data_IF_428052471975
#
_entry.id   IF_428052471975
#
_cell.length_a   1.000
_cell.length_b   1.000
_cell.length_c   1.000
_cell.angle_alpha   90.00
_cell.angle_beta   90.00
_cell.angle_gamma   90.00
#
_symmetry.space_group_name_H-M   'P 1'
#
loop_
_entity.id
_entity.type
_entity.pdbx_description
1 polymer ?
#
# COMPACT_ATOMS: atom_id res chain seq x y z
N UNK A 1 14.04 -23.13 -17.33
CA UNK A 1 13.53 -22.74 -15.79
C UNK A 1 12.10 -22.34 -15.61
N UNK A 2 11.27 -23.83 -14.96
CA UNK A 2 9.61 -24.53 -14.76
C UNK A 2 9.11 -22.65 -14.86
N UNK A 3 7.92 -22.44 -15.90
CA UNK A 3 7.30 -21.62 -16.33
C UNK A 3 6.04 -21.52 -14.67
N UNK A 4 6.51 -20.64 -13.97
CA UNK A 4 5.41 -20.08 -13.18
C UNK A 4 3.80 -19.51 -13.54
N UNK A 5 2.94 -20.29 -13.20
CA UNK A 5 1.65 -19.82 -13.50
C UNK A 5 1.12 -19.17 -12.37
N UNK A 6 0.47 -17.67 -12.96
CA UNK A 6 0.40 -16.64 -12.05
C UNK A 6 -1.40 -16.05 -11.77
N UNK A 7 -1.84 -15.47 -11.35
CA UNK A 7 -2.93 -14.81 -11.40
C UNK A 7 -3.16 -13.69 -12.51
N UNK A 8 -4.28 -12.89 -12.84
CA UNK A 8 -4.46 -12.25 -14.02
C UNK A 8 -4.02 -10.84 -13.63
N UNK A 9 -3.70 -10.56 -11.89
CA UNK A 9 -2.43 -9.46 -11.81
C UNK A 9 -1.70 -9.70 -11.57
N UNK A 10 -0.93 -10.59 -11.89
CA UNK A 10 0.72 -11.46 -11.44
C UNK A 10 1.13 -10.48 -10.30
N UNK A 11 0.17 -11.12 -9.37
CA UNK A 11 0.52 -10.80 -7.51
C UNK A 11 1.21 -11.86 -6.89
N UNK A 12 0.39 -13.81 -7.36
CA UNK A 12 0.71 -14.68 -6.85
C UNK A 12 0.79 -15.69 -7.53
N UNK A 13 1.55 -16.40 -7.65
CA UNK A 13 1.60 -17.55 -8.26
C UNK A 13 1.49 -18.87 -7.41
N UNK A 14 0.97 -20.09 -8.28
CA UNK A 14 0.81 -21.37 -7.72
C UNK A 14 1.20 -22.12 -6.80
N UNK A 15 2.73 -21.66 -7.22
CA UNK A 15 3.76 -22.60 -6.70
C UNK A 15 4.27 -21.83 -5.06
N UNK A 16 3.56 -20.51 -5.34
CA UNK A 16 3.99 -19.80 -3.75
C UNK A 16 5.61 -19.72 -3.40
N UNK A 17 6.37 -19.68 -5.01
CA UNK A 17 7.72 -19.27 -5.05
C UNK A 17 7.92 -18.48 -5.60
N UNK A 18 9.23 -17.48 -4.75
CA UNK A 18 9.09 -15.94 -5.37
C UNK A 18 10.73 -15.65 -4.87
N UNK A 19 11.20 -14.37 -5.47
CA UNK A 19 12.98 -14.26 -5.59
C UNK A 19 13.55 -14.61 -5.76
N UNK A 20 14.59 -14.36 -5.46
CA UNK A 20 15.98 -15.48 -5.55
C UNK A 20 16.11 -16.66 -5.08
N UNK A 21 16.07 -16.25 -3.83
CA UNK A 21 15.44 -17.56 -2.77
C UNK A 21 14.31 -18.53 -2.96
N UNK A 22 13.72 -18.30 -4.24
CA UNK A 22 12.93 -19.10 -4.46
C UNK A 22 11.78 -19.51 -3.07
N UNK A 23 11.37 -19.21 -1.88
CA UNK A 23 10.45 -18.75 -1.06
C UNK A 23 9.20 -18.23 -0.73
N UNK A 24 8.43 -18.38 -0.37
CA UNK A 24 6.69 -17.84 0.01
C UNK A 24 6.88 -16.56 0.04
N UNK A 25 5.98 -15.75 -0.48
CA UNK A 25 6.28 -14.27 0.02
C UNK A 25 4.52 -13.53 -0.52
N UNK A 26 4.35 -12.36 0.68
CA UNK A 26 3.00 -11.87 0.14
C UNK A 26 3.24 -10.94 -0.38
N UNK A 27 3.12 -10.64 -1.37
CA UNK A 27 3.48 -9.41 -2.66
C UNK A 27 3.22 -7.84 -1.90
N UNK A 28 2.16 -7.60 -1.08
CA UNK A 28 1.85 -6.76 -0.14
C UNK A 28 2.93 -5.93 1.04
N UNK A 29 3.25 -7.66 1.38
CA UNK A 29 4.05 -7.59 2.73
C UNK A 29 5.76 -7.02 2.21
N UNK A 30 6.41 -5.85 1.82
CA UNK A 30 7.28 -5.43 1.91
C UNK A 30 8.17 -6.03 0.67
N UNK A 31 7.65 -6.34 -0.25
CA UNK A 31 8.05 -7.07 -1.72
C UNK A 31 8.33 -6.07 -3.06
N UNK A 32 9.49 -5.86 -3.61
CA UNK A 32 8.99 -5.45 -4.65
C UNK A 32 9.05 -6.36 -6.13
N UNK A 33 8.27 -5.77 -7.12
CA UNK A 33 8.01 -6.35 -8.63
C UNK A 33 9.02 -5.92 -9.61
N UNK A 34 10.16 -6.73 -10.38
CA UNK A 34 10.87 -6.59 -10.96
C UNK A 34 9.90 -5.82 -12.27
N UNK A 35 10.63 -4.64 -12.98
CA UNK A 35 9.65 -4.24 -14.08
C UNK A 35 9.69 -5.61 -15.55
N UNK A 36 10.76 -6.25 -15.51
CA UNK A 36 11.26 -6.59 -16.60
C UNK A 36 10.98 -7.75 -16.64
N UNK A 37 10.93 -9.15 -15.70
CA UNK A 37 10.42 -10.42 -15.54
C UNK A 37 9.19 -10.43 -14.64
N UNK A 38 8.46 -9.68 -14.41
CA UNK A 38 7.22 -9.23 -13.25
C UNK A 38 6.86 -10.03 -12.28
N UNK A 39 8.23 -11.18 -11.51
CA UNK A 39 8.85 -11.46 -10.26
C UNK A 39 8.57 -10.29 -9.49
N UNK A 40 8.51 -10.91 -7.95
CA UNK A 40 8.29 -10.25 -7.17
C UNK A 40 9.98 -10.52 -5.69
N UNK A 41 10.06 -9.60 -5.25
CA UNK A 41 11.40 -10.16 -4.56
C UNK A 41 10.84 -9.57 -3.11
N UNK A 42 11.79 -9.98 -2.10
CA UNK A 42 11.70 -9.45 -0.57
C UNK A 42 12.58 -8.35 -0.41
N UNK A 43 12.06 -7.50 0.32
CA UNK A 43 12.69 -6.35 0.92
C UNK A 43 14.02 -6.87 1.47
N UNK A 44 14.45 -8.02 2.47
CA UNK A 44 15.83 -9.12 2.95
C UNK A 44 16.37 -9.38 2.12
N UNK A 45 16.04 -9.45 -0.01
CA UNK A 45 17.08 -10.15 -0.36
C UNK A 45 17.14 -9.03 -1.71
N UNK A 46 16.81 -7.59 -1.17
CA UNK A 46 17.17 -6.94 -2.36
C UNK A 46 18.28 -6.09 -1.85
N UNK A 47 19.68 -5.76 -2.29
CA UNK A 47 20.87 -5.24 -1.79
C UNK A 47 20.44 -3.43 -2.20
N UNK A 48 19.70 -3.12 -2.67
CA UNK A 48 20.00 -1.89 -3.51
C UNK A 48 19.12 -1.06 -2.57
N UNK A 49 18.75 -1.21 -1.19
CA UNK A 49 17.71 -0.67 -0.27
C UNK A 49 18.47 0.13 0.41
N UNK A 50 18.20 1.27 0.72
CA UNK A 50 19.18 2.62 1.54
C UNK A 50 17.71 2.26 2.90
N UNK A 51 16.75 2.44 2.38
CA UNK A 51 15.68 2.40 3.85
C UNK A 51 14.68 1.20 3.37
N UNK A 52 14.24 0.73 4.74
CA UNK A 52 12.93 -0.43 4.61
C UNK A 52 11.35 0.17 3.91
N UNK A 53 11.52 -1.18 3.15
CA UNK A 53 9.83 -0.68 2.58
C UNK A 53 8.92 -0.98 3.42
N UNK A 54 7.95 0.43 2.99
CA UNK A 54 6.85 0.34 3.71
C UNK A 54 5.67 -0.61 3.19
N UNK A 55 4.57 -1.39 4.03
CA UNK A 55 3.86 -2.47 3.66
C UNK A 55 3.17 -1.75 2.24
N UNK A 56 2.86 -2.57 1.44
CA UNK A 56 1.94 -1.77 -0.02
C UNK A 56 2.76 -1.07 -1.10
N UNK A 57 4.12 -0.77 -0.55
CA UNK A 57 5.00 0.66 -1.28
C UNK A 57 5.31 0.13 -2.63
N UNK A 58 4.77 0.19 -3.36
CA UNK A 58 5.12 -0.20 -5.15
C UNK A 58 5.83 0.84 -5.30
N UNK A 59 6.30 1.79 -5.22
CA UNK A 59 6.52 3.27 -5.62
C UNK A 59 7.81 3.21 -6.23
N UNK A 60 8.18 1.96 -6.91
CA UNK A 60 9.67 1.94 -7.00
C UNK A 60 9.69 1.92 -8.21
N UNK A 61 11.26 2.13 -9.19
CA UNK A 61 11.54 1.55 -10.50
C UNK A 61 12.33 0.46 -9.91
N UNK A 62 12.37 -0.98 -9.72
CA UNK A 62 13.15 -1.96 -9.30
C UNK A 62 13.51 -2.86 -10.63
N UNK A 63 14.77 -3.15 -11.23
CA UNK A 63 15.24 -4.21 -11.76
C UNK A 63 16.28 -4.90 -11.25
N UNK A 64 15.45 -6.73 -11.46
CA UNK A 64 16.69 -7.08 -10.52
C UNK A 64 17.76 -7.47 -10.94
N UNK A 65 18.88 -8.49 -10.64
CA UNK A 65 19.93 -8.65 -11.14
C UNK A 65 20.04 -9.34 -12.41
N UNK A 66 19.17 -10.38 -12.00
CA UNK A 66 19.08 -11.11 -13.65
C UNK A 66 18.71 -10.26 -14.86
N UNK A 67 17.81 -9.42 -14.79
CA UNK A 67 17.21 -9.00 -15.82
C UNK A 67 18.37 -7.93 -15.84
N UNK A 68 19.05 -7.23 -15.16
CA UNK A 68 20.35 -6.14 -14.92
C UNK A 68 21.10 -6.30 -15.93
N UNK A 69 21.91 -7.98 -15.71
CA UNK A 69 22.79 -8.63 -15.93
C UNK A 69 23.85 -8.30 -15.04
N UNK A 70 23.51 -7.71 -13.68
CA UNK A 70 24.83 -6.88 -12.84
C UNK A 70 24.08 -6.93 -11.50
N UNK A 71 24.51 -5.16 -10.57
CA UNK A 71 23.68 -5.13 -9.57
C UNK A 71 22.25 -4.81 -10.00
N UNK A 72 21.51 -4.91 -8.72
CA UNK A 72 20.13 -4.35 -8.82
C UNK A 72 19.69 -2.84 -8.99
N UNK A 73 19.36 -2.28 -9.54
CA UNK A 73 18.55 -0.79 -10.37
C UNK A 73 17.49 -0.99 -9.49
N UNK A 74 17.25 0.13 -8.29
CA UNK A 74 16.37 0.67 -7.15
C UNK A 74 16.48 2.33 -7.40
N UNK A 75 15.10 2.69 -7.94
CA UNK A 75 14.74 4.08 -7.83
C UNK A 75 13.70 4.63 -7.21
N UNK A 76 13.45 5.14 -6.17
CA UNK A 76 12.52 6.20 -5.90
C UNK A 76 11.28 6.54 -6.59
N UNK A 77 10.48 6.55 -6.36
CA UNK A 77 9.26 7.00 -7.30
C UNK A 77 9.14 8.37 -6.59
N UNK A 78 8.23 9.53 -7.65
CA UNK A 78 7.84 10.69 -6.52
C UNK A 78 6.43 10.15 -6.32
N UNK A 79 5.96 10.76 -5.31
CA UNK A 79 5.04 10.35 -4.29
C UNK A 79 3.89 11.80 -4.44
N UNK A 80 2.32 11.05 -4.91
CA UNK A 80 1.49 12.38 -4.63
C UNK A 80 1.25 12.33 -3.14
N UNK A 81 0.43 13.25 -2.70
CA UNK A 81 -0.25 13.05 -1.50
C UNK A 81 -1.55 12.10 -1.14
N UNK A 82 -1.76 11.95 -2.62
CA UNK A 82 -2.82 10.87 -2.36
C UNK A 82 -1.86 9.20 -1.75
N UNK A 83 -1.18 9.36 -2.71
CA UNK A 83 0.23 8.29 -2.07
C UNK A 83 0.56 7.99 -0.84
N UNK A 84 0.94 9.01 -0.40
CA UNK A 84 1.43 9.47 1.04
C UNK A 84 0.43 8.90 1.93
N UNK A 85 -1.03 9.89 1.89
CA UNK A 85 -2.30 9.31 2.21
C UNK A 85 -2.25 7.37 2.29
N UNK A 86 -2.54 6.73 1.40
CA UNK A 86 -2.82 5.86 1.42
C UNK A 86 -2.05 4.78 1.76
N UNK A 87 -0.38 5.49 1.69
CA UNK A 87 0.98 4.07 2.11
C UNK A 87 0.35 4.06 3.63
N UNK A 88 0.23 5.81 4.33
CA UNK A 88 0.19 5.70 5.94
C UNK A 88 -1.05 5.13 6.65
N UNK A 89 -1.91 4.48 5.95
CA UNK A 89 -3.11 4.30 6.08
C UNK A 89 -3.23 3.27 5.91
N UNK A 90 -2.66 2.54 4.92
CA UNK A 90 -2.39 1.62 4.74
C UNK A 90 -1.68 0.44 5.79
N UNK A 91 -0.13 1.18 6.20
CA UNK A 91 0.72 0.82 7.18
C UNK A 91 -0.37 0.92 8.59
N UNK A 92 -0.80 1.98 8.90
CA UNK A 92 -1.59 2.03 10.16
C UNK A 92 -2.74 0.76 10.43
N UNK A 93 -2.68 0.42 9.14
CA UNK A 93 -3.64 -0.50 9.80
C UNK A 93 -3.37 -2.31 9.22
N UNK A 94 -2.27 -1.97 8.80
CA UNK A 94 -1.43 -3.98 9.01
C UNK A 94 -0.91 -3.75 10.42
N UNK A 95 -0.02 -2.70 11.04
CA UNK A 95 0.44 -2.68 12.49
C UNK A 95 -0.46 -2.94 13.66
N UNK A 96 -1.88 -2.30 13.41
CA UNK A 96 -2.56 -1.42 14.58
C UNK A 96 -4.04 -2.58 14.16
N UNK A 97 -4.43 -2.82 13.19
CA UNK A 97 -5.57 -4.18 13.13
C UNK A 97 -6.74 -3.34 13.53
N UNK A 98 -6.94 -2.06 13.79
CA UNK A 98 -8.42 -1.22 13.31
C UNK A 98 -8.82 -1.23 12.03
N UNK A 99 -10.19 -0.82 12.29
CA UNK A 99 -10.86 -0.32 11.19
C UNK A 99 -10.85 1.53 11.32
N UNK A 100 -10.92 1.93 12.48
CA UNK A 100 -10.78 3.23 12.95
C UNK A 100 -9.92 3.97 12.96
N UNK A 101 -9.15 5.53 12.55
CA UNK A 101 -8.29 6.00 13.47
C UNK A 101 -8.76 7.48 13.93
N UNK A 102 -8.76 7.66 14.92
CA UNK A 102 -8.57 9.43 14.94
C UNK A 102 -7.46 9.84 14.17
N UNK A 103 -7.65 11.47 13.19
CA UNK A 103 -6.73 12.09 12.66
C UNK A 103 -6.05 12.40 13.11
N UNK A 104 -5.76 13.85 14.51
CA UNK A 104 -5.32 14.39 15.08
C UNK A 104 -4.66 13.37 15.81
N UNK A 105 -5.15 12.78 16.59
CA UNK A 105 -4.23 11.72 17.73
C UNK A 105 -3.62 10.46 17.24
N UNK A 106 -4.13 9.72 15.89
CA UNK A 106 -2.87 8.79 15.43
C UNK A 106 -2.57 8.74 14.34
N UNK A 107 -3.62 9.55 13.07
CA UNK A 107 -3.02 9.10 11.79
C UNK A 107 -1.73 10.38 11.82
N UNK A 108 -2.05 11.19 12.04
CA UNK A 108 -0.39 12.66 12.13
C UNK A 108 0.71 12.19 12.91
N UNK A 109 0.62 11.81 14.41
CA UNK A 109 1.35 11.05 14.25
C UNK A 109 1.97 9.94 13.79
N UNK A 110 1.47 9.38 13.57
CA UNK A 110 2.09 7.80 12.76
C UNK A 110 2.39 8.26 11.51
N UNK A 111 2.28 9.42 10.87
CA UNK A 111 2.78 9.67 9.36
C UNK A 111 3.97 10.35 9.71
N UNK A 112 3.67 11.10 10.67
CA UNK A 112 5.28 11.62 11.18
C UNK A 112 6.26 11.12 11.63
N UNK A 113 6.27 9.54 11.85
CA UNK A 113 6.58 8.58 12.37
C UNK A 113 7.13 8.01 11.29
N UNK A 114 6.86 7.71 10.32
CA UNK A 114 7.06 6.80 8.98
C UNK A 114 7.64 7.64 7.82
N UNK A 115 7.87 9.59 8.39
CA UNK A 115 8.40 10.64 7.21
C UNK A 115 9.19 10.52 6.24
N UNK A 116 10.34 9.90 7.45
CA UNK A 116 11.51 9.40 6.47
C UNK A 116 11.56 8.56 5.63
N UNK A 117 10.64 7.41 6.14
CA UNK A 117 10.46 6.16 5.07
C UNK A 117 9.69 6.53 3.83
N UNK A 118 9.22 7.74 3.79
CA UNK A 118 8.30 7.54 2.29
C UNK A 118 9.52 8.15 1.70
N UNK A 119 10.39 8.74 1.91
CA UNK A 119 11.56 9.32 1.06
C UNK A 119 11.36 10.19 0.30
N UNK A 120 10.18 11.26 0.84
CA UNK A 120 10.08 12.91 0.23
C UNK A 120 11.42 13.50 -0.42
N UNK A 121 11.41 14.05 -1.51
CA UNK A 121 12.84 14.84 -2.03
C UNK A 121 12.49 16.18 -0.43
N UNK A 122 13.78 17.16 -0.72
CA UNK A 122 14.27 18.02 0.11
C UNK A 122 13.18 18.94 0.08
N UNK A 123 12.62 19.67 -0.78
CA UNK A 123 11.54 20.93 -1.03
C UNK A 123 10.46 20.31 -0.58
N UNK A 124 10.19 19.05 -0.02
CA UNK A 124 8.81 18.68 0.59
C UNK A 124 8.56 18.89 1.85
N UNK A 125 9.86 19.32 2.77
CA UNK A 125 10.19 18.94 4.20
C UNK A 125 9.50 20.37 4.98
N UNK A 126 8.89 21.68 3.71
CA UNK A 126 8.24 22.30 4.40
C UNK A 126 6.61 22.48 4.43
N UNK A 127 6.49 20.89 4.13
CA UNK A 127 4.46 21.18 4.26
C UNK A 127 3.93 20.68 5.59
N UNK A 128 4.13 21.86 6.60
CA UNK A 128 3.01 21.61 7.50
C UNK A 128 1.88 20.68 7.62
N UNK A 129 1.34 20.07 8.54
CA UNK A 129 0.47 19.09 8.52
C UNK A 129 -1.13 19.73 7.20
N UNK A 130 -0.47 20.76 7.41
CA UNK A 130 -2.22 21.43 6.94
C UNK A 130 -2.74 20.81 5.33
N UNK A 131 -1.75 20.97 5.00
CA UNK A 131 -1.90 20.16 2.92
C UNK A 131 -2.42 19.25 2.90
N UNK A 132 -2.00 17.95 4.14
CA UNK A 132 -2.24 16.98 4.18
C UNK A 132 -3.89 16.67 5.11
N UNK A 133 -3.94 17.43 6.11
CA UNK A 133 -5.48 17.60 6.69
C UNK A 133 -6.72 17.80 5.76
N UNK A 134 -6.18 19.31 4.60
CA UNK A 134 -7.27 19.39 3.94
C UNK A 134 -7.88 18.15 3.03
N UNK A 135 -6.52 17.00 2.31
CA UNK A 135 -6.78 16.34 1.36
C UNK A 135 -7.79 15.05 2.28
N UNK A 136 -7.19 14.67 3.79
CA UNK A 136 -7.91 13.75 4.14
C UNK A 136 -9.24 14.44 4.66
N UNK A 137 -9.25 15.46 4.73
CA UNK A 137 -10.95 16.16 5.33
C UNK A 137 -11.26 15.77 3.84
N UNK A 138 -10.90 16.08 2.62
CA UNK A 138 -11.30 16.17 1.08
C UNK A 138 -11.67 14.56 0.66
N UNK A 139 -10.85 13.58 1.15
CA UNK A 139 -11.25 12.68 1.04
C UNK A 139 -12.43 11.84 1.25
N UNK A 140 -12.78 12.41 2.39
CA UNK A 140 -13.92 12.54 3.58
C UNK A 140 -15.52 13.11 3.10
N UNK A 141 -15.45 14.09 2.41
CA UNK A 141 -16.58 14.91 2.09
C UNK A 141 -16.95 14.29 0.74
N UNK A 142 -17.42 13.65 0.39
CA UNK A 142 -18.88 13.76 -0.30
C UNK A 142 -19.88 13.63 0.17
N UNK A 143 -20.95 14.29 0.23
CA UNK A 143 -21.81 14.93 1.00
C UNK A 143 -23.71 14.24 0.65
N UNK A 144 -24.48 14.72 1.42
CA UNK A 144 -24.29 14.64 3.25
C UNK A 144 -25.66 13.16 3.70
N UNK A 145 -25.21 13.30 5.14
CA UNK A 145 -26.15 13.47 6.32
C UNK A 145 -25.43 13.52 7.20
N UNK A 146 -25.10 14.14 8.40
CA UNK A 146 -24.99 14.09 9.66
C UNK A 146 -23.45 13.25 9.95
N UNK A 147 -22.63 13.99 10.64
CA UNK A 147 -21.44 13.68 12.13
C UNK A 147 -20.26 13.80 11.20
N UNK A 148 -19.71 15.04 11.40
CA UNK A 148 -18.09 14.95 11.21
C UNK A 148 -18.10 14.62 13.29
N UNK A 149 -16.34 14.27 13.66
CA UNK A 149 -15.13 14.63 13.01
C UNK A 149 -14.24 13.27 12.68
N UNK A 150 -14.73 12.27 12.12
CA UNK A 150 -14.33 10.71 12.28
C UNK A 150 -14.24 10.74 10.94
N UNK A 151 -12.98 10.43 10.94
CA UNK A 151 -12.17 10.19 9.30
C UNK A 151 -13.28 8.71 8.72
N UNK A 152 -13.38 8.73 7.67
CA UNK A 152 -14.00 7.24 6.81
C UNK A 152 -12.71 6.98 6.67
N UNK A 153 -12.69 5.64 7.75
CA UNK A 153 -11.64 4.34 7.40
C UNK A 153 -12.65 3.48 7.36
N UNK A 154 -12.49 2.74 5.53
CA UNK A 154 -12.53 1.28 4.93
C UNK A 154 -12.99 2.40 3.51
N UNK A 155 -12.41 2.19 2.35
CA UNK A 155 -12.51 1.03 1.26
C UNK A 155 -11.37 0.34 0.71
N UNK A 156 -11.06 -0.80 0.84
CA UNK A 156 -10.33 -1.75 0.22
C UNK A 156 -9.05 -2.06 0.88
N UNK A 157 -9.72 -3.50 2.06
CA UNK A 157 -7.98 -3.75 2.40
C UNK A 157 -7.52 -5.03 1.16
N UNK A 158 -6.56 -3.92 0.28
CA UNK A 158 -5.49 -4.13 -0.54
C UNK A 158 -4.58 -3.00 -0.70
N UNK A 159 -3.29 -3.26 -1.40
CA UNK A 159 -2.84 -1.97 -1.83
C UNK A 159 -3.22 -1.48 -2.71
N UNK A 160 -2.27 -0.58 -3.44
CA UNK A 160 -3.07 0.68 -4.78
C UNK A 160 -3.44 0.03 -5.62
N UNK A 161 -2.66 -0.83 -6.30
CA UNK A 161 -2.99 -1.50 -7.39
C UNK A 161 -4.25 -1.97 -7.97
N UNK A 162 -5.04 -1.89 -6.75
CA UNK A 162 -6.72 -2.77 -6.55
C UNK A 162 -7.53 -1.61 -6.74
N UNK A 163 -6.60 -0.14 -6.70
CA UNK A 163 -7.64 0.89 -7.26
C UNK A 163 -8.00 1.51 -8.55
N UNK A 164 -9.09 1.49 -9.43
CA UNK A 164 -9.32 1.43 -10.28
C UNK A 164 -9.22 3.12 -11.25
N UNK A 165 -8.48 3.90 -11.75
CA UNK A 165 -8.46 4.56 -12.36
C UNK A 165 -9.70 4.93 -13.17
N UNK A 166 -10.65 5.24 -12.79
CA UNK A 166 -11.97 5.75 -13.49
C UNK A 166 -13.10 4.56 -14.09
N UNK A 167 -14.01 4.29 -13.50
CA UNK A 167 -15.19 3.67 -14.16
C UNK A 167 -16.31 3.23 -12.96
N UNK A 168 -17.68 3.38 -13.46
CA UNK A 168 -18.67 2.84 -12.84
C UNK A 168 -19.26 1.80 -12.46
N UNK A 169 -18.99 1.07 -13.55
CA UNK A 169 -19.10 -0.34 -13.62
C UNK A 169 -18.42 -1.36 -11.88
N UNK A 170 -17.61 -0.90 -11.28
CA UNK A 170 -16.79 -1.78 -10.31
C UNK A 170 -17.90 -0.89 -8.62
N UNK A 171 -18.37 -0.18 -8.84
CA UNK A 171 -19.42 0.19 -8.03
C UNK A 171 -20.23 -0.78 -7.46
N UNK A 172 -21.11 -1.34 -8.42
CA UNK A 172 -21.56 -2.67 -8.47
C UNK A 172 -21.49 -3.78 -8.08
N UNK A 173 -20.55 -4.89 -8.76
CA UNK A 173 -19.72 -5.48 -8.57
C UNK A 173 -19.07 -5.83 -6.60
N UNK A 174 -18.37 -4.66 -6.13
CA UNK A 174 -17.76 -4.34 -4.75
C UNK A 174 -19.58 -4.69 -4.22
N UNK A 175 -20.17 -3.98 -4.43
CA UNK A 175 -21.62 -3.77 -3.42
C UNK A 175 -22.24 -5.40 -3.42
N UNK A 176 -21.99 -6.32 -4.69
CA UNK A 176 -22.04 -7.93 -4.19
C UNK A 176 -21.29 -8.11 -3.36
N UNK A 177 -20.14 -8.08 -3.62
CA UNK A 177 -19.11 -8.71 -2.63
C UNK A 177 -18.75 -8.49 -1.21
N UNK A 178 -19.49 -7.24 -0.45
CA UNK A 178 -19.61 -6.63 0.44
C UNK A 178 -21.30 -7.19 1.08
N UNK A 179 -21.88 -7.87 0.37
CA UNK A 179 -23.03 -8.67 0.83
C UNK A 179 -23.21 -10.16 1.53
N UNK A 180 -21.93 -10.21 0.50
CA UNK A 180 -21.48 -11.65 1.41
C UNK A 180 -20.43 -11.94 2.02
N UNK A 181 -19.83 -11.24 2.76
CA UNK A 181 -18.96 -11.34 3.97
C UNK A 181 -19.40 -11.50 4.90
N UNK A 182 -18.95 -13.15 5.62
CA UNK A 182 -19.19 -13.59 6.70
C UNK A 182 -18.91 -12.54 7.83
N UNK A 183 -20.04 -12.77 9.27
CA UNK A 183 -20.06 -11.49 10.57
C UNK A 183 -18.91 -11.63 10.88
N UNK A 184 -17.81 -10.92 11.35
CA UNK A 184 -16.75 -10.43 11.73
C UNK A 184 -16.78 -11.20 13.47
N UNK A 185 -16.51 -12.07 14.01
CA UNK A 185 -16.46 -12.58 15.53
C UNK A 185 -15.94 -11.09 16.02
N UNK A 186 -17.10 -11.40 17.05
CA UNK A 186 -16.40 -9.71 18.22
C UNK A 186 -15.30 -9.99 18.65
N UNK A 187 -14.12 -9.47 18.72
CA UNK A 187 -13.07 -9.93 19.39
C UNK A 187 -13.75 -9.26 20.95
N UNK A 188 -13.32 -9.70 22.06
CA UNK A 188 -13.92 -8.96 23.35
C UNK A 188 -12.88 -7.74 23.40
N UNK A 189 -13.81 -6.62 23.83
CA UNK A 189 -13.68 -5.67 24.95
C UNK A 189 -13.50 -5.99 26.47
N UNK A 190 -12.13 -6.33 26.51
CA UNK A 190 -11.42 -6.06 28.23
C UNK A 190 -10.83 -4.95 28.37
#
# INVERSE_FOLDING_TARGET
MKTLQWDDQHKVNTKNCYCYCGGPGEWNMKMLQCRSCRQWFHEACIQGLETPLLYGDSFYYFTCSVCNNGPEVVKRMPLTWMDITHLTLYNLVMERRKKYYDLDDVILPYLNSIWLALQLPSDSAAITTGPLRVKLLEFGSAPPLAMQPYVLVLFLGGPLCMWPTRGTAMRNEMREKLANLPPMDECDVD
#
